data_IF_498798937479
#
_entry.id   IF_498798937479
#
_cell.length_a   1.000
_cell.length_b   1.000
_cell.length_c   1.000
_cell.angle_alpha   90.00
_cell.angle_beta   90.00
_cell.angle_gamma   90.00
#
_symmetry.space_group_name_H-M   'P 1'
#
loop_
_entity.id
_entity.type
_entity.pdbx_description
1 polymer ?
#
# COMPACT_ATOMS: atom_id res chain seq x y z
N UNK A 1 46.22 -29.31 -38.63
CA UNK A 1 45.12 -28.66 -37.01
C UNK A 1 46.00 -27.72 -36.87
N UNK A 2 45.62 -26.46 -36.83
CA UNK A 2 46.24 -24.96 -36.30
C UNK A 2 45.79 -24.44 -35.42
N UNK A 3 46.12 -25.15 -34.10
CA UNK A 3 45.39 -24.30 -33.17
C UNK A 3 46.22 -23.10 -32.59
N UNK A 4 45.63 -21.67 -32.31
CA UNK A 4 46.16 -20.67 -31.85
C UNK A 4 46.51 -20.42 -30.31
N UNK A 5 48.01 -20.80 -30.02
CA UNK A 5 48.67 -20.35 -29.27
C UNK A 5 48.39 -19.31 -28.69
N UNK A 6 48.23 -17.96 -28.82
CA UNK A 6 47.93 -16.93 -28.09
C UNK A 6 46.61 -16.17 -28.18
N UNK A 7 46.16 -16.14 -27.03
CA UNK A 7 45.54 -15.33 -27.32
C UNK A 7 45.30 -14.02 -26.85
N UNK A 8 44.37 -13.31 -27.49
CA UNK A 8 44.81 -12.17 -27.84
C UNK A 8 44.31 -10.97 -26.54
N UNK A 9 45.45 -10.24 -26.28
CA UNK A 9 45.10 -9.80 -24.97
C UNK A 9 44.09 -8.78 -24.59
N UNK A 10 43.26 -8.49 -23.87
CA UNK A 10 42.04 -7.72 -23.59
C UNK A 10 42.70 -6.32 -23.87
N UNK A 11 41.86 -5.81 -25.17
CA UNK A 11 42.05 -4.53 -25.84
C UNK A 11 40.95 -3.65 -24.11
N UNK A 12 42.24 -2.37 -23.24
CA UNK A 12 42.14 -1.92 -22.41
C UNK A 12 40.92 -0.99 -23.06
N UNK A 13 39.73 -0.69 -21.74
CA UNK A 13 38.56 -0.10 -22.22
C UNK A 13 39.04 1.60 -22.28
N UNK A 14 37.93 1.95 -23.33
CA UNK A 14 38.63 3.29 -24.10
C UNK A 14 38.12 4.07 -23.04
N UNK A 15 39.62 4.82 -22.85
CA UNK A 15 38.94 5.96 -21.91
C UNK A 15 37.56 6.91 -21.24
N UNK A 16 37.22 6.26 -20.27
CA UNK A 16 35.49 7.66 -19.98
C UNK A 16 36.18 8.74 -20.74
N UNK A 17 35.02 8.96 -21.38
CA UNK A 17 35.11 10.61 -22.05
C UNK A 17 34.78 10.99 -20.74
N UNK A 18 35.37 12.53 -20.68
CA UNK A 18 35.38 13.24 -19.38
C UNK A 18 33.57 14.13 -19.40
N UNK A 19 32.75 13.61 -18.34
CA UNK A 19 31.31 13.95 -18.99
C UNK A 19 31.32 15.50 -18.31
N UNK A 20 31.22 16.43 -19.27
CA UNK A 20 30.64 17.77 -19.40
C UNK A 20 29.94 17.99 -18.36
N UNK A 21 29.50 18.80 -17.21
CA UNK A 21 28.54 19.14 -16.80
C UNK A 21 27.21 19.48 -17.67
N UNK A 22 26.18 18.50 -18.22
CA UNK A 22 25.12 19.12 -18.84
C UNK A 22 24.11 19.93 -18.58
N UNK A 23 23.66 20.87 -19.07
CA UNK A 23 22.30 21.84 -18.44
C UNK A 23 21.58 20.86 -17.65
N UNK A 24 21.11 19.77 -18.24
CA UNK A 24 20.07 18.97 -17.13
C UNK A 24 20.92 18.44 -15.81
N UNK A 25 21.91 18.32 -15.75
CA UNK A 25 22.59 18.23 -14.09
C UNK A 25 22.89 19.09 -13.59
N UNK A 26 22.83 20.64 -14.18
CA UNK A 26 22.96 21.70 -13.50
C UNK A 26 21.40 21.64 -12.44
N UNK A 27 20.24 21.69 -13.65
CA UNK A 27 18.78 21.94 -13.37
C UNK A 27 18.60 21.02 -12.38
N UNK A 28 19.38 19.70 -12.26
CA UNK A 28 18.87 18.52 -11.64
C UNK A 28 19.96 18.65 -9.72
N UNK A 29 20.81 19.43 -10.11
CA UNK A 29 22.01 19.95 -9.06
C UNK A 29 20.75 21.15 -8.22
N UNK A 30 20.44 21.93 -8.82
CA UNK A 30 19.55 23.06 -8.84
C UNK A 30 18.56 22.72 -7.83
N UNK A 31 17.46 22.18 -8.31
CA UNK A 31 16.28 21.34 -8.11
C UNK A 31 16.55 20.64 -6.68
N UNK A 32 17.66 19.92 -6.67
CA UNK A 32 18.20 19.01 -4.97
C UNK A 32 18.44 20.04 -4.25
N UNK A 33 19.38 21.09 -4.36
CA UNK A 33 20.04 21.68 -3.57
C UNK A 33 18.04 23.03 -2.38
N UNK A 34 17.52 23.28 -3.92
CA UNK A 34 16.41 23.74 -3.41
C UNK A 34 15.43 22.72 -2.10
N UNK A 35 15.77 21.07 -2.69
CA UNK A 35 14.63 20.40 -1.96
C UNK A 35 15.57 20.33 -0.78
N UNK A 36 16.89 20.07 -0.67
CA UNK A 36 17.64 20.00 0.62
C UNK A 36 17.68 21.53 1.50
N UNK A 37 17.56 22.86 0.56
CA UNK A 37 17.04 24.13 1.70
C UNK A 37 15.79 23.48 2.17
N UNK A 38 15.08 23.41 1.72
CA UNK A 38 13.19 23.18 2.15
C UNK A 38 13.30 22.37 3.30
N UNK A 39 14.20 21.46 3.23
CA UNK A 39 14.44 20.44 4.31
C UNK A 39 14.72 20.53 6.13
N UNK A 40 15.74 21.49 5.51
CA UNK A 40 16.44 22.00 6.27
C UNK A 40 15.88 23.63 7.18
N UNK A 41 14.90 24.14 6.12
CA UNK A 41 14.47 25.24 6.58
C UNK A 41 13.07 24.48 7.83
N UNK A 42 12.61 23.18 7.19
CA UNK A 42 11.50 22.84 7.53
C UNK A 42 12.23 21.97 8.79
N UNK A 43 13.24 21.75 9.22
CA UNK A 43 13.65 21.19 10.27
C UNK A 43 14.12 22.03 11.56
N UNK A 44 14.43 23.08 10.73
CA UNK A 44 14.77 24.44 11.70
C UNK A 44 13.58 25.34 12.54
N UNK A 45 12.54 25.19 11.74
CA UNK A 45 11.05 25.58 11.93
C UNK A 45 10.66 24.95 13.32
N UNK A 46 10.89 23.54 12.93
CA UNK A 46 10.24 22.40 14.29
C UNK A 46 11.30 22.82 15.26
N UNK A 47 12.77 23.53 15.42
CA UNK A 47 13.01 23.35 16.82
C UNK A 47 13.26 24.43 17.27
N UNK A 48 13.07 25.75 16.19
CA UNK A 48 12.80 26.62 16.73
C UNK A 48 11.66 27.17 17.38
N UNK A 49 10.50 26.34 17.03
CA UNK A 49 9.58 27.09 17.30
C UNK A 49 8.41 26.06 18.75
N UNK A 50 9.56 24.62 18.93
CA UNK A 50 9.27 23.86 19.91
C UNK A 50 8.61 24.52 21.62
N UNK A 51 7.43 23.84 21.38
CA UNK A 51 6.76 23.68 22.82
C UNK A 51 7.10 22.64 23.61
N UNK A 52 7.03 22.63 24.88
CA UNK A 52 6.90 21.66 25.65
C UNK A 52 5.70 21.24 26.09
N UNK A 53 4.74 22.13 26.31
CA UNK A 53 3.39 22.26 27.37
C UNK A 53 2.65 21.62 25.95
N UNK A 54 2.98 22.00 24.92
CA UNK A 54 2.25 21.46 23.87
C UNK A 54 2.51 20.32 23.02
N UNK A 55 3.17 19.62 23.54
CA UNK A 55 4.30 17.91 23.80
C UNK A 55 3.33 17.88 24.70
N UNK A 56 3.14 18.21 25.63
CA UNK A 56 2.70 17.07 27.15
C UNK A 56 1.34 17.07 27.07
N UNK A 57 0.71 17.89 26.36
CA UNK A 57 -0.86 18.25 26.30
C UNK A 57 -0.94 17.13 25.30
N UNK A 58 -0.66 17.55 23.86
CA UNK A 58 -1.30 16.40 23.20
C UNK A 58 -0.82 14.96 22.51
N UNK A 59 0.63 15.03 22.40
CA UNK A 59 1.45 14.13 22.75
C UNK A 59 0.81 12.35 22.97
N UNK A 60 0.08 11.93 23.97
CA UNK A 60 -0.51 10.99 24.11
C UNK A 60 -2.17 10.84 23.01
N UNK A 61 -2.32 11.74 22.47
CA UNK A 61 -3.31 11.79 21.86
C UNK A 61 -3.12 11.43 20.32
N UNK A 62 -1.40 11.73 20.51
CA UNK A 62 -1.47 11.45 19.03
C UNK A 62 -1.09 9.60 18.93
N UNK A 63 -0.22 9.28 19.65
CA UNK A 63 -0.49 7.84 20.13
C UNK A 63 -1.99 6.84 19.98
N UNK A 64 -2.70 7.81 20.49
CA UNK A 64 -4.03 7.05 20.31
C UNK A 64 -4.72 6.96 19.09
N UNK A 65 -4.59 7.91 18.26
CA UNK A 65 -4.84 8.70 17.07
C UNK A 65 -4.16 7.40 16.48
N UNK A 66 -2.78 6.86 16.72
CA UNK A 66 -1.87 5.97 15.72
C UNK A 66 -2.01 4.85 16.04
N UNK A 67 -2.81 4.48 17.06
CA UNK A 67 -2.98 3.40 17.29
C UNK A 67 -4.76 2.61 17.09
N UNK A 68 -5.43 4.00 16.52
CA UNK A 68 -6.29 4.05 15.72
C UNK A 68 -6.54 3.47 14.16
N UNK A 69 -5.39 4.41 13.73
CA UNK A 69 -5.23 3.92 12.20
C UNK A 69 -4.70 2.81 12.19
N UNK A 70 -3.54 1.89 13.50
CA UNK A 70 -2.78 1.06 12.87
C UNK A 70 -4.22 -0.14 13.10
N UNK A 71 -4.72 0.00 14.18
CA UNK A 71 -6.06 -1.06 14.19
C UNK A 71 -6.78 -1.07 12.94
N UNK A 72 -7.07 0.05 12.28
CA UNK A 72 -7.87 0.35 11.29
C UNK A 72 -7.57 -0.37 10.08
N UNK A 73 -6.35 -0.11 9.82
CA UNK A 73 -5.03 -0.39 8.81
C UNK A 73 -5.43 -1.87 8.62
N UNK A 74 -4.99 -2.55 10.28
CA UNK A 74 -4.28 -4.38 9.92
C UNK A 74 -6.00 -5.17 9.86
N UNK A 75 -7.06 -4.41 10.30
CA UNK A 75 -8.50 -5.31 10.24
C UNK A 75 -8.73 -5.13 9.15
N UNK A 76 -8.45 -3.81 8.31
CA UNK A 76 -9.20 -3.68 7.11
C UNK A 76 -8.52 -4.09 5.23
N UNK A 77 -6.69 -4.43 5.83
CA UNK A 77 -5.96 -5.87 5.27
C UNK A 77 -6.37 -6.89 5.57
N UNK A 78 -6.89 -7.08 6.88
CA UNK A 78 -7.18 -8.56 6.98
C UNK A 78 -8.08 -9.05 6.00
N UNK A 79 -9.47 -8.52 6.28
CA UNK A 79 -10.60 -8.59 5.91
C UNK A 79 -10.32 -8.54 4.71
N UNK A 80 -9.85 -7.60 3.81
CA UNK A 80 -9.47 -7.79 2.49
C UNK A 80 -8.94 -8.36 2.13
N UNK A 81 -8.01 -9.10 2.41
CA UNK A 81 -7.31 -10.19 1.88
C UNK A 81 -8.06 -11.32 1.96
N UNK A 82 -8.97 -11.95 2.76
CA UNK A 82 -9.81 -12.89 2.79
C UNK A 82 -11.08 -12.54 1.76
N UNK A 83 -11.07 -11.53 1.43
CA UNK A 83 -12.82 -11.18 0.86
C UNK A 83 -11.57 -11.19 -0.86
N UNK A 84 -10.52 -10.82 -1.17
CA UNK A 84 -9.82 -10.54 -2.44
C UNK A 84 -9.81 -11.84 -2.74
N UNK A 85 -9.80 -13.33 -1.91
CA UNK A 85 -9.35 -14.65 -2.54
C UNK A 85 -10.58 -15.03 -3.48
N UNK A 86 -11.52 -14.99 -2.98
CA UNK A 86 -13.25 -15.62 -3.88
C UNK A 86 -12.93 -14.86 -5.13
N UNK A 87 -12.92 -12.95 -4.95
CA UNK A 87 -12.74 -12.20 -5.86
C UNK A 87 -11.83 -12.71 -7.09
N UNK A 88 -10.48 -13.00 -6.37
CA UNK A 88 -9.28 -12.95 -7.57
C UNK A 88 -9.80 -14.34 -8.18
N UNK A 89 -10.68 -15.46 -7.45
CA UNK A 89 -10.94 -16.71 -8.30
C UNK A 89 -12.04 -16.29 -9.47
N UNK A 90 -13.07 -15.74 -8.81
CA UNK A 90 -14.59 -15.32 -9.74
C UNK A 90 -14.04 -14.88 -11.27
N UNK A 91 -12.39 -13.71 -10.68
CA UNK A 91 -11.89 -13.11 -12.11
C UNK A 91 -11.16 -14.35 -12.90
N UNK A 92 -10.56 -15.03 -12.30
CA UNK A 92 -10.01 -16.00 -13.16
C UNK A 92 -11.58 -16.85 -13.82
N UNK A 93 -12.16 -17.00 -13.64
CA UNK A 93 -13.42 -18.13 -13.19
C UNK A 93 -13.87 -18.19 -15.47
N UNK A 94 -14.67 -19.66 -15.38
CA UNK A 94 -14.74 -19.58 -17.38
C UNK A 94 -16.25 -18.89 -17.27
N UNK A 95 -16.63 -18.82 -16.19
CA UNK A 95 -18.13 -18.35 -15.85
C UNK A 95 -18.24 -17.02 -16.22
N UNK A 96 -18.73 -16.66 -17.33
CA UNK A 96 -19.06 -15.70 -17.54
C UNK A 96 -19.75 -14.66 -16.58
N UNK A 97 -20.64 -15.15 -15.51
CA UNK A 97 -21.41 -14.07 -14.31
C UNK A 97 -20.54 -13.66 -13.22
N UNK A 98 -19.85 -15.13 -13.29
CA UNK A 98 -18.23 -14.39 -11.70
C UNK A 98 -17.76 -13.48 -12.65
N UNK A 99 -17.46 -13.90 -13.50
CA UNK A 99 -16.35 -12.86 -14.55
C UNK A 99 -16.99 -11.65 -13.70
N UNK A 100 -17.90 -11.45 -14.85
CA UNK A 100 -18.95 -10.01 -14.95
C UNK A 100 -18.83 -9.66 -13.48
N UNK A 101 -19.75 -9.83 -12.68
CA UNK A 101 -19.18 -9.09 -10.77
C UNK A 101 -18.17 -8.96 -10.60
N UNK A 102 -17.96 -9.31 -10.75
CA UNK A 102 -15.93 -9.01 -9.64
C UNK A 102 -15.66 -8.28 -10.37
N UNK A 103 -15.26 -8.61 -12.31
CA UNK A 103 -14.67 -7.37 -12.93
C UNK A 103 -15.52 -6.22 -12.81
N UNK A 104 -16.87 -5.72 -12.95
CA UNK A 104 -17.84 -4.91 -12.13
C UNK A 104 -17.15 -4.30 -11.02
N UNK A 105 -17.23 -5.04 -9.99
CA UNK A 105 -16.58 -4.48 -8.20
C UNK A 105 -15.42 -4.45 -7.77
N UNK A 106 -14.03 -4.89 -8.94
CA UNK A 106 -13.15 -4.75 -8.87
C UNK A 106 -12.65 -3.19 -9.92
N UNK A 107 -13.42 -3.20 -11.22
CA UNK A 107 -13.27 -1.29 -11.72
C UNK A 107 -13.83 -0.63 -10.88
N UNK A 108 -15.38 -0.92 -10.35
CA UNK A 108 -15.34 0.60 -9.39
C UNK A 108 -14.80 0.47 -8.11
N UNK A 109 -14.29 -0.12 -7.38
CA UNK A 109 -13.58 0.08 -6.72
C UNK A 109 -11.90 0.62 -6.54
N UNK A 110 -11.53 -0.03 -7.47
CA UNK A 110 -9.82 0.85 -8.11
C UNK A 110 -10.45 1.85 -9.03
N UNK A 111 -11.36 2.06 -9.60
CA UNK A 111 -11.95 3.32 -10.11
C UNK A 111 -12.11 4.18 -9.66
N UNK A 112 -12.80 4.64 -8.58
CA UNK A 112 -13.44 5.47 -7.86
C UNK A 112 -12.09 5.63 -6.41
N UNK A 113 -12.15 7.18 -5.97
CA UNK A 113 -11.12 7.39 -4.76
C UNK A 113 -11.87 6.73 -3.40
N UNK A 114 -10.88 6.34 -2.78
CA UNK A 114 -11.67 5.63 -1.31
C UNK A 114 -12.21 6.98 -0.59
N UNK A 115 -11.98 8.40 -0.72
CA UNK A 115 -12.82 8.90 0.44
C UNK A 115 -14.02 9.11 -0.40
N UNK A 116 -14.44 9.20 -1.92
CA UNK A 116 -15.74 9.23 -2.39
C UNK A 116 -16.45 7.66 -1.48
N UNK A 117 -15.69 6.76 -2.02
CA UNK A 117 -16.55 5.33 -0.96
C UNK A 117 -16.62 5.79 0.34
N UNK A 118 -15.69 5.98 1.18
CA UNK A 118 -15.90 6.97 2.44
C UNK A 118 -17.19 7.31 2.43
N UNK A 119 -17.17 8.67 1.56
CA UNK A 119 -18.37 9.36 2.03
C UNK A 119 -19.68 8.42 1.46
N UNK A 120 -19.93 7.69 0.21
CA UNK A 120 -21.32 6.80 -0.36
C UNK A 120 -21.32 5.89 1.03
N UNK A 121 -20.52 5.23 1.80
CA UNK A 121 -20.54 4.62 2.33
C UNK A 121 -21.42 5.43 3.73
N UNK A 122 -20.72 6.41 4.48
CA UNK A 122 -21.17 7.05 5.77
C UNK A 122 -22.31 8.16 5.28
N UNK A 123 -22.11 8.68 4.54
CA UNK A 123 -23.36 9.63 4.50
C UNK A 123 -24.81 9.24 3.29
N UNK A 124 -24.06 8.05 2.31
CA UNK A 124 -25.13 7.76 1.60
C UNK A 124 -26.09 6.55 2.45
N UNK A 125 -25.81 5.54 3.60
CA UNK A 125 -25.90 4.99 3.48
C UNK A 125 -26.83 5.58 4.83
N UNK A 126 -26.40 6.65 5.43
CA UNK A 126 -27.19 6.99 6.29
C UNK A 126 -28.57 8.23 5.73
N UNK A 127 -28.73 8.65 4.58
CA UNK A 127 -29.84 8.65 3.60
C UNK A 127 -30.45 7.86 3.89
N UNK A 128 -30.60 6.37 4.11
CA UNK A 128 -31.45 5.43 4.34
C UNK A 128 -31.55 4.63 5.62
N UNK A 129 -31.52 5.37 6.33
CA UNK A 129 -31.71 5.13 7.80
C UNK A 129 -32.94 4.15 8.24
N UNK A 130 -33.94 4.88 8.04
CA UNK A 130 -35.27 4.16 8.42
C UNK A 130 -35.43 2.57 7.62
N UNK A 131 -34.74 2.22 5.96
CA UNK A 131 -34.18 0.84 5.88
C UNK A 131 -32.91 0.19 6.96
N UNK A 132 -32.31 0.92 6.93
CA UNK A 132 -30.85 0.16 7.49
C UNK A 132 -31.51 -0.33 9.04
N UNK A 133 -32.38 0.66 9.55
CA UNK A 133 -33.03 0.43 10.99
C UNK A 133 -33.26 -0.56 10.83
N UNK A 134 -34.92 -0.78 10.41
CA UNK A 134 -35.49 -1.86 9.58
C UNK A 134 -35.15 -3.50 9.99
N UNK A 135 -33.87 -3.63 9.17
CA UNK A 135 -32.82 -4.47 9.12
C UNK A 135 -31.70 -5.03 10.44
N UNK A 136 -31.84 -4.25 11.70
CA UNK A 136 -31.30 -4.19 12.56
C UNK A 136 -29.48 -3.86 12.37
N UNK A 137 -29.40 -3.03 11.32
CA UNK A 137 -28.07 -2.83 11.13
C UNK A 137 -27.48 -1.51 10.76
N UNK A 138 -28.41 -0.67 11.84
CA UNK A 138 -28.24 0.98 12.32
C UNK A 138 -27.29 0.56 13.03
N UNK A 139 -26.60 -0.06 13.66
CA UNK A 139 -25.65 0.06 14.92
C UNK A 139 -24.15 0.13 14.06
N UNK A 140 -24.16 -0.21 13.21
CA UNK A 140 -22.67 -0.64 11.95
C UNK A 140 -22.84 0.42 11.44
N UNK A 141 -23.51 1.61 10.41
CA UNK A 141 -23.94 2.66 9.92
C UNK A 141 -23.64 3.74 10.89
N UNK A 142 -24.29 3.86 11.84
CA UNK A 142 -24.38 5.03 12.47
C UNK A 142 -23.02 5.92 13.08
N UNK A 143 -21.92 4.63 13.32
CA UNK A 143 -20.31 4.38 13.35
C UNK A 143 -19.39 4.37 12.80
N UNK A 144 -18.95 6.12 12.81
CA UNK A 144 -18.16 6.43 11.30
C UNK A 144 -16.69 5.38 11.07
N UNK A 145 -16.06 4.80 11.92
CA UNK A 145 -14.80 3.81 12.29
C UNK A 145 -15.61 2.53 11.59
N UNK A 146 -16.73 2.23 11.82
CA UNK A 146 -16.91 0.82 10.82
C UNK A 146 -17.15 1.63 9.49
N UNK A 147 -17.75 2.31 9.30
CA UNK A 147 -18.11 2.65 7.66
C UNK A 147 -16.87 3.07 7.17
N UNK A 148 -15.75 3.42 7.55
CA UNK A 148 -14.16 3.77 7.22
C UNK A 148 -13.63 2.30 6.88
N UNK A 149 -13.78 1.45 8.14
CA UNK A 149 -13.51 0.04 8.32
C UNK A 149 -13.92 -0.75 6.72
N UNK A 150 -15.44 -0.65 6.59
CA UNK A 150 -15.84 -1.46 5.27
C UNK A 150 -15.75 -0.84 4.30
N UNK A 151 -15.77 0.57 3.88
CA UNK A 151 -15.13 1.35 2.79
C UNK A 151 -13.54 0.90 2.27
N UNK A 152 -12.65 0.64 3.52
CA UNK A 152 -11.54 0.71 3.69
C UNK A 152 -11.24 -1.21 2.71
N UNK A 153 -12.02 -1.83 3.37
CA UNK A 153 -12.42 -3.13 3.33
C UNK A 153 -11.99 -3.09 1.85
N UNK A 154 -13.33 -3.01 1.45
CA UNK A 154 -13.89 -3.31 -0.36
C UNK A 154 -12.58 -3.03 -1.00
N UNK A 155 -12.29 -1.16 -0.51
CA UNK A 155 -10.80 -0.82 -1.11
C UNK A 155 -9.92 -1.82 -1.59
N UNK A 156 -9.27 -2.29 -0.50
CA UNK A 156 -8.13 -2.88 -0.42
C UNK A 156 -8.32 -4.24 -1.19
N UNK A 157 -9.26 -4.57 -0.75
CA UNK A 157 -9.89 -6.30 -1.52
C UNK A 157 -9.85 -6.01 -3.01
N UNK A 158 -10.18 -5.07 -4.00
CA UNK A 158 -10.02 -4.89 -5.21
C UNK A 158 -9.06 -4.87 -5.69
N UNK A 159 -7.77 -4.34 -4.79
CA UNK A 159 -6.36 -4.52 -5.35
C UNK A 159 -5.96 -5.27 -4.66
N UNK A 160 -5.33 -6.09 -3.62
CA UNK A 160 -5.30 -6.74 -3.37
C UNK A 160 -5.90 -8.42 -4.48
N UNK A 161 -7.15 -8.70 -5.17
CA UNK A 161 -7.63 -9.51 -5.94
C UNK A 161 -6.95 -9.36 -7.14
N UNK A 162 -6.95 -8.37 -7.55
CA UNK A 162 -6.06 -7.68 -8.48
C UNK A 162 -4.33 -8.13 -8.41
N UNK A 163 -4.00 -7.68 -7.83
CA UNK A 163 -2.23 -8.37 -7.80
C UNK A 163 -2.18 -10.15 -7.16
N UNK A 164 -3.33 -10.70 -6.61
CA UNK A 164 -3.16 -12.30 -6.46
C UNK A 164 -3.35 -12.53 -7.81
N UNK A 165 -3.90 -12.08 -8.45
CA UNK A 165 -4.84 -12.50 -9.59
C UNK A 165 -3.58 -12.02 -11.01
N UNK A 166 -2.68 -11.14 -10.73
CA UNK A 166 -1.44 -10.97 -11.56
C UNK A 166 -0.78 -11.98 -11.38
N UNK A 167 -0.32 -12.03 -10.09
CA UNK A 167 0.80 -12.80 -9.46
C UNK A 167 0.67 -14.31 -10.32
N UNK A 168 -0.62 -14.95 -9.85
CA UNK A 168 -1.02 -16.50 -10.36
C UNK A 168 -0.93 -16.56 -11.94
N UNK A 169 -1.09 -15.49 -13.00
CA UNK A 169 -1.28 -15.34 -14.37
C UNK A 169 0.36 -14.96 -14.37
N UNK A 170 0.97 -14.79 -13.78
CA UNK A 170 2.61 -14.48 -13.94
C UNK A 170 3.36 -15.77 -14.02
N UNK A 171 3.00 -16.66 -13.34
CA UNK A 171 3.63 -18.25 -13.61
C UNK A 171 3.77 -18.73 -14.81
N UNK A 172 5.09 -19.09 -15.80
CA UNK A 172 5.15 -19.58 -16.51
C UNK A 172 4.27 -20.52 -16.79
N UNK A 173 3.25 -21.04 -18.11
CA UNK A 173 3.18 -22.12 -18.65
C UNK A 173 3.66 -23.39 -18.76
N UNK A 174 4.91 -23.58 -18.58
CA UNK A 174 5.75 -24.71 -18.34
C UNK A 174 5.34 -25.56 -17.18
N UNK A 175 5.15 -24.60 -16.56
CA UNK A 175 4.67 -25.41 -14.62
C UNK A 175 3.86 -25.89 -15.07
N UNK A 176 2.56 -24.99 -15.83
CA UNK A 176 1.86 -26.44 -15.71
C UNK A 176 1.58 -27.26 -16.66
N UNK A 177 2.12 -26.87 -17.77
CA UNK A 177 2.72 -28.00 -18.91
C UNK A 177 3.55 -29.45 -18.59
N UNK A 178 4.49 -29.06 -17.57
CA UNK A 178 4.85 -30.16 -16.59
C UNK A 178 4.18 -30.94 -15.81
N UNK A 179 3.92 -30.10 -15.03
CA UNK A 179 2.57 -30.84 -14.56
C UNK A 179 1.81 -32.13 -14.91
N UNK A 180 1.12 -31.42 -15.85
CA UNK A 180 0.28 -32.55 -16.60
C UNK A 180 0.91 -33.30 -17.21
N UNK A 181 2.45 -33.15 -17.89
CA UNK A 181 3.52 -34.31 -18.61
C UNK A 181 3.26 -35.75 -17.04
N UNK A 182 3.38 -34.86 -16.04
CA UNK A 182 3.86 -36.05 -14.67
C UNK A 182 2.36 -36.50 -14.13
N UNK A 183 1.39 -35.96 -14.71
CA UNK A 183 -0.25 -36.81 -14.59
C UNK A 183 -0.52 -36.41 -13.33
N UNK A 184 -0.64 -35.05 -12.45
CA UNK A 184 -1.13 -34.14 -11.62
C UNK A 184 -1.69 -33.82 -11.74
N UNK A 185 -2.94 -33.84 -11.15
CA UNK A 185 -4.03 -33.50 -11.08
C UNK A 185 -4.20 -31.34 -11.09
N UNK A 186 -5.23 -31.18 -12.04
CA UNK A 186 -4.89 -29.57 -11.73
C UNK A 186 -5.38 -28.57 -10.13
N UNK A 187 -5.97 -29.43 -9.03
CA UNK A 187 -6.23 -28.68 -7.90
C UNK A 187 -4.33 -29.10 -7.48
N UNK A 188 -4.06 -30.26 -7.45
CA UNK A 188 -2.69 -30.42 -6.77
C UNK A 188 -0.92 -29.68 -7.21
N UNK A 189 -1.86 -29.29 -8.84
CA UNK A 189 -0.50 -28.35 -9.70
C UNK A 189 -1.11 -26.80 -8.90
N UNK A 190 -2.00 -26.41 -9.27
CA UNK A 190 -1.88 -25.25 -8.35
C UNK A 190 -1.94 -25.15 -7.03
N UNK A 191 -2.26 -25.97 -6.15
CA UNK A 191 -1.82 -25.75 -4.61
C UNK A 191 0.01 -25.78 -4.22
N UNK A 192 0.38 -26.96 -4.55
CA UNK A 192 1.89 -27.16 -4.79
C UNK A 192 2.86 -26.70 -5.93
N UNK A 193 1.99 -25.93 -6.72
CA UNK A 193 3.43 -25.71 -7.61
C UNK A 193 2.99 -24.29 -8.20
N UNK A 194 1.71 -23.88 -8.65
CA UNK A 194 1.71 -22.39 -8.93
C UNK A 194 1.46 -21.51 -7.61
N UNK A 195 0.43 -21.70 -7.02
CA UNK A 195 0.13 -20.74 -6.00
C UNK A 195 1.25 -20.73 -4.92
N UNK A 196 2.44 -21.32 -4.69
CA UNK A 196 3.55 -20.85 -3.91
C UNK A 196 4.53 -19.67 -4.45
N UNK A 197 4.45 -20.14 -6.01
CA UNK A 197 5.29 -19.14 -6.60
C UNK A 197 4.80 -17.67 -7.06
N UNK A 198 3.24 -17.96 -6.87
CA UNK A 198 2.07 -16.43 -7.25
C UNK A 198 2.66 -15.87 -6.12
N UNK A 199 2.29 -16.84 -4.85
CA UNK A 199 2.81 -16.12 -3.80
C UNK A 199 4.07 -15.25 -3.18
N UNK A 200 5.24 -15.84 -3.94
CA UNK A 200 6.37 -14.93 -3.79
C UNK A 200 6.26 -13.91 -4.70
N UNK A 201 5.81 -13.73 -6.03
CA UNK A 201 5.55 -12.49 -6.87
C UNK A 201 4.84 -11.67 -6.23
N UNK A 202 3.30 -12.11 -5.33
CA UNK A 202 2.62 -11.15 -5.03
C UNK A 202 3.57 -10.44 -4.16
N UNK A 203 4.22 -10.77 -3.44
CA UNK A 203 4.53 -10.06 -1.96
C UNK A 203 5.23 -9.08 -1.86
N UNK A 204 5.75 -8.31 -3.13
CA UNK A 204 6.34 -7.19 -3.49
C UNK A 204 5.30 -5.73 -3.41
N UNK A 205 4.16 -6.13 -4.60
CA UNK A 205 2.87 -5.60 -4.90
C UNK A 205 2.11 -5.53 -3.29
N UNK A 206 1.81 -6.66 -2.71
CA UNK A 206 1.09 -6.78 -1.22
C UNK A 206 2.10 -6.04 -0.73
N UNK A 207 3.26 -5.54 -0.03
CA UNK A 207 3.85 -4.69 0.96
C UNK A 207 3.35 -3.42 0.55
N UNK A 208 3.36 -3.40 -1.24
CA UNK A 208 3.01 -1.31 -1.80
C UNK A 208 1.52 -1.19 -1.63
N UNK A 209 0.68 -2.05 -1.01
CA UNK A 209 -0.85 -1.68 -1.24
C UNK A 209 -0.71 -1.81 0.50
N UNK A 210 -0.16 -2.13 0.98
CA UNK A 210 -0.53 -2.52 2.65
C UNK A 210 0.33 -0.89 3.15
N UNK A 211 1.59 -0.44 2.22
CA UNK A 211 1.76 1.08 2.24
C UNK A 211 0.96 2.59 2.08
N UNK A 212 0.00 2.14 1.13
CA UNK A 212 -0.75 2.78 0.23
C UNK A 212 -1.70 2.96 1.86
N UNK A 213 -1.66 1.90 1.93
CA UNK A 213 -3.26 1.94 2.88
C UNK A 213 -2.99 2.65 4.09
N UNK A 214 -1.89 2.61 4.69
CA UNK A 214 -1.16 3.23 5.30
C UNK A 214 -1.54 5.01 5.50
N UNK A 215 -0.96 5.60 4.37
CA UNK A 215 -1.02 6.71 3.75
C UNK A 215 -2.52 7.29 3.53
N UNK A 216 -3.48 6.33 3.13
CA UNK A 216 -4.79 6.43 2.84
C UNK A 216 -5.77 6.45 4.02
N UNK A 217 -5.22 5.86 4.63
CA UNK A 217 -6.14 5.72 5.77
C UNK A 217 -5.84 7.29 6.60
N UNK A 218 -5.16 8.47 6.66
CA UNK A 218 -5.82 9.60 6.79
C UNK A 218 -7.06 10.34 6.04
N UNK A 219 -7.88 10.16 5.15
CA UNK A 219 -8.71 10.37 4.37
C UNK A 219 -9.87 9.92 5.64
N UNK A 220 -9.83 9.01 6.42
CA UNK A 220 -10.94 8.81 7.61
C UNK A 220 -11.07 10.24 8.29
N UNK A 221 -9.97 10.42 8.89
CA UNK A 221 -10.00 11.75 9.85
C UNK A 221 -11.25 13.17 9.34
N UNK A 222 -11.96 13.22 7.70
CA UNK A 222 -12.81 13.60 7.17
C UNK A 222 -14.12 13.16 7.86
N UNK A 223 -14.47 11.73 7.75
CA UNK A 223 -15.82 11.35 8.75
C UNK A 223 -15.53 11.41 10.11
N UNK A 224 -14.73 12.26 10.44
CA UNK A 224 -15.00 12.35 11.95
C UNK A 224 -14.50 11.57 12.67
N UNK A 225 -13.34 10.30 12.16
CA UNK A 225 -12.82 9.20 12.82
C UNK A 225 -11.56 10.21 13.45
N UNK A 226 -11.48 9.70 14.73
CA UNK A 226 -10.11 10.60 15.55
C UNK A 226 -9.24 9.33 15.56
N UNK A 227 -8.40 9.45 13.62
CA UNK A 227 -7.45 8.57 13.98
C UNK A 227 -6.26 9.49 14.06
N UNK A 228 -4.85 9.05 13.42
CA UNK A 228 -4.24 10.17 13.36
C UNK A 228 -3.86 11.39 13.38
N UNK A 229 -4.45 11.49 11.78
CA UNK A 229 -4.67 12.53 11.46
C UNK A 229 -6.01 13.54 11.90
N UNK A 230 -6.76 12.69 12.31
CA UNK A 230 -8.28 13.12 13.13
C UNK A 230 -7.38 14.17 13.98
N UNK A 231 -6.56 13.33 14.85
CA UNK A 231 -6.08 13.96 16.13
C UNK A 231 -4.86 14.86 15.76
N UNK A 232 -4.45 15.06 14.72
CA UNK A 232 -3.49 16.13 14.46
C UNK A 232 -4.53 17.54 14.07
N UNK A 233 -5.57 17.40 13.16
CA UNK A 233 -6.81 18.13 12.73
C UNK A 233 -7.48 18.97 13.83
N UNK A 234 -7.51 17.92 15.34
CA UNK A 234 -8.39 18.74 16.10
C UNK A 234 -7.55 19.45 17.28
N UNK A 235 -5.82 18.77 17.09
CA UNK A 235 -4.66 19.85 17.89
C UNK A 235 -4.39 21.19 17.30
N UNK A 236 -4.45 21.21 15.60
CA UNK A 236 -4.59 22.29 15.13
C UNK A 236 -5.89 23.65 15.04
N UNK A 237 -6.89 22.80 15.39
CA UNK A 237 -7.93 23.10 15.22
C UNK A 237 -8.34 24.29 16.60
N UNK A 238 -7.36 23.74 17.90
CA UNK A 238 -7.60 23.92 19.17
C UNK A 238 -6.07 24.97 19.27
N UNK A 239 -5.09 24.87 18.80
CA UNK A 239 -3.52 25.85 18.74
C UNK A 239 -3.32 26.69 17.65
N UNK A 240 -4.27 26.68 16.38
CA UNK A 240 -3.86 26.97 14.93
C UNK A 240 -2.10 26.87 14.75
N UNK A 241 -1.57 25.72 15.53
CA UNK A 241 -0.35 25.92 15.53
C UNK A 241 -0.14 24.70 14.02
N UNK A 242 0.50 25.00 12.99
CA UNK A 242 1.12 24.62 11.96
C UNK A 242 2.40 23.34 12.05
N UNK A 243 2.66 23.12 13.17
CA UNK A 243 4.08 22.20 13.96
C UNK A 243 3.00 20.66 14.08
N UNK A 244 1.80 20.67 14.41
CA UNK A 244 0.94 19.30 14.83
C UNK A 244 0.57 18.68 13.19
N UNK A 245 0.89 19.53 11.91
CA UNK A 245 1.39 18.69 10.66
C UNK A 245 2.24 18.14 10.49
N UNK A 246 3.64 18.51 10.81
CA UNK A 246 4.79 18.34 10.91
C UNK A 246 5.13 17.02 11.63
N UNK A 247 4.33 17.46 13.12
CA UNK A 247 3.98 15.84 14.14
C UNK A 247 3.91 14.62 13.10
N UNK A 248 2.54 14.80 12.71
CA UNK A 248 2.28 14.26 12.17
C UNK A 248 2.38 13.24 11.32
N UNK A 249 3.66 13.98 9.88
CA UNK A 249 4.16 13.71 9.24
C UNK A 249 5.60 12.67 9.53
N UNK A 250 5.78 13.32 10.71
CA UNK A 250 6.91 12.57 11.15
C UNK A 250 6.39 10.60 11.90
N UNK A 251 5.11 11.66 11.85
CA UNK A 251 4.49 9.66 12.63
C UNK A 251 4.31 8.72 11.08
N UNK A 252 3.68 9.63 10.24
CA UNK A 252 3.68 8.89 9.33
C UNK A 252 4.83 8.12 8.23
N UNK A 253 5.88 9.11 8.02
CA UNK A 253 7.18 8.91 7.40
C UNK A 253 8.08 7.53 8.35
N UNK A 254 7.69 7.73 9.84
CA UNK A 254 8.21 6.60 10.43
C UNK A 254 7.51 5.15 10.73
N UNK A 255 6.03 5.63 10.46
CA UNK A 255 5.27 4.53 10.04
C UNK A 255 5.51 3.47 8.93
N UNK A 256 5.27 4.43 7.64
CA UNK A 256 5.76 3.84 5.89
C UNK A 256 7.18 2.96 6.22
N UNK A 257 7.95 4.01 6.75
CA UNK A 257 9.92 3.52 6.25
C UNK A 257 9.77 2.36 7.59
N UNK A 258 9.44 2.01 8.99
CA UNK A 258 9.65 0.90 9.86
C UNK A 258 9.16 -0.30 8.67
N UNK A 259 7.69 0.28 8.26
CA UNK A 259 7.20 -1.10 8.04
C UNK A 259 7.51 -1.45 6.32
N UNK A 260 7.99 -0.47 5.47
CA UNK A 260 9.14 -0.44 3.89
C UNK A 260 10.08 -1.33 4.76
N UNK A 261 11.12 -1.37 5.30
CA UNK A 261 11.95 -2.18 6.22
C UNK A 261 11.90 -3.56 6.16
N UNK A 262 10.64 -3.70 7.45
CA UNK A 262 9.82 -5.11 7.67
C UNK A 262 9.95 -5.63 6.19
N UNK A 263 9.23 -5.15 5.28
CA UNK A 263 8.76 -5.89 4.30
C UNK A 263 10.16 -6.28 3.32
N UNK A 264 10.83 -5.19 2.77
CA UNK A 264 12.05 -5.79 2.74
C UNK A 264 12.94 -6.88 2.97
N UNK A 265 13.15 -6.80 4.72
CA UNK A 265 13.61 -7.82 5.18
C UNK A 265 12.69 -9.07 5.26
N UNK A 266 11.54 -9.11 5.32
CA UNK A 266 10.80 -10.45 4.57
C UNK A 266 10.77 -10.75 3.21
N UNK A 267 10.94 -9.95 2.46
CA UNK A 267 10.88 -10.18 1.25
C UNK A 267 12.33 -11.04 0.56
N UNK A 268 13.78 -10.19 1.35
CA UNK A 268 15.05 -10.79 1.31
C UNK A 268 15.11 -12.27 1.62
N UNK A 269 14.28 -12.13 3.22
CA UNK A 269 14.23 -13.70 3.69
C UNK A 269 13.97 -14.92 2.88
N UNK A 270 12.42 -14.30 2.17
CA UNK A 270 12.02 -15.63 1.60
C UNK A 270 12.66 -15.68 0.02
N UNK A 271 13.16 -14.69 -0.41
CA UNK A 271 13.52 -14.94 -1.64
C UNK A 271 15.03 -15.13 -1.62
N UNK A 272 15.65 -15.74 -0.69
CA UNK A 272 17.09 -15.83 -0.47
C UNK A 272 17.56 -17.34 -1.67
N UNK A 273 16.36 -18.22 -1.89
CA UNK A 273 16.93 -19.22 -2.52
C UNK A 273 17.02 -18.96 -4.07
N UNK A 274 16.37 -17.47 -4.49
CA UNK A 274 16.64 -17.04 -6.04
C UNK A 274 17.57 -16.59 -6.55
N UNK A 275 18.63 -15.74 -5.33
CA UNK A 275 19.62 -15.10 -5.82
C UNK A 275 20.67 -16.19 -5.91
N UNK A 276 21.10 -16.80 -7.17
CA UNK A 276 22.33 -17.34 -7.16
C UNK A 276 23.43 -16.61 -7.54
#
# INVERSE_FOLDING_TARGET
MSYATNLIEPRPAPPKVASRMSGSRIIGFIGLGLWILLAVALVYMMISNWDTDKFVKYGPRYLSGLWVTLTLVVVSITFGALLSIPIAFARMSKSRVLNVISYAYVYVFRGTPLLAQIYLIYYGFGSFKAQIESVHLWWFFREAWYCALLSMTLNTAAYQAEILRGAILSVPRGQSEGAMSLGLSPFVTFRKIILPQALIVALRPYGNEIILMVKGSAVVAVVTVLDLMGQTRYTFSRTFDYQAYLWAAVFYLTMVETMRHIWAWLEARLTRHLKR
#
